data_IF_735788245319
#
_entry.id   IF_735788245319
#
_cell.length_a   1.000
_cell.length_b   1.000
_cell.length_c   1.000
_cell.angle_alpha   90.00
_cell.angle_beta   90.00
_cell.angle_gamma   90.00
#
_symmetry.space_group_name_H-M   'P 1'
#
loop_
_entity.id
_entity.type
_entity.pdbx_description
1 polymer ?
#
# COMPACT_ATOMS: atom_id res chain seq x y z
N UNK A 1 -3.59 -17.69 1.24
CA UNK A 1 -4.12 -16.47 2.08
C UNK A 1 -3.80 -16.69 3.66
N UNK A 2 -3.51 -16.33 4.20
CA UNK A 2 -3.30 -16.35 6.08
C UNK A 2 -4.63 -17.08 6.48
N UNK A 3 -4.88 -17.57 7.02
CA UNK A 3 -6.08 -17.86 8.08
C UNK A 3 -6.85 -16.50 8.51
N UNK A 4 -6.34 -16.02 9.73
CA UNK A 4 -6.23 -14.58 10.00
C UNK A 4 -6.79 -13.24 9.16
N UNK A 5 -5.98 -13.15 7.79
CA UNK A 5 -6.65 -12.15 6.84
C UNK A 5 -7.90 -12.55 6.25
N UNK A 6 -8.22 -14.08 5.96
CA UNK A 6 -9.35 -14.47 5.93
C UNK A 6 -10.44 -13.99 6.72
N UNK A 7 -10.31 -14.47 7.46
CA UNK A 7 -11.03 -14.26 8.60
C UNK A 7 -11.51 -12.73 8.62
N UNK A 8 -10.55 -11.45 8.66
CA UNK A 8 -10.91 -10.24 8.81
C UNK A 8 -11.60 -9.51 7.37
N UNK A 9 -11.41 -10.35 6.61
CA UNK A 9 -11.27 -10.20 5.03
C UNK A 9 -12.87 -9.66 5.02
N UNK A 10 -12.96 -11.09 5.58
CA UNK A 10 -14.75 -11.63 5.80
C UNK A 10 -15.58 -10.61 6.63
N UNK A 11 -14.83 -10.18 7.89
CA UNK A 11 -15.80 -9.34 8.47
C UNK A 11 -15.84 -8.41 8.89
N UNK A 12 -14.21 -7.60 8.99
CA UNK A 12 -14.25 -5.81 8.71
C UNK A 12 -14.10 -5.88 7.37
N UNK A 13 -13.99 -6.42 6.04
CA UNK A 13 -13.96 -5.89 4.73
C UNK A 13 -15.26 -5.87 4.55
N UNK A 14 -16.40 -7.08 5.08
CA UNK A 14 -17.47 -6.89 4.45
C UNK A 14 -18.51 -5.81 5.31
N UNK A 15 -18.15 -5.31 6.37
CA UNK A 15 -18.13 -4.52 7.25
C UNK A 15 -18.11 -2.60 6.57
N UNK A 16 -16.54 -2.82 6.04
CA UNK A 16 -15.95 -1.46 5.16
C UNK A 16 -17.08 -1.56 3.74
N UNK A 17 -17.08 -2.47 3.56
CA UNK A 17 -18.11 -2.51 1.66
C UNK A 17 -19.51 -1.98 2.13
N UNK A 18 -20.15 -2.05 3.19
CA UNK A 18 -21.69 -2.07 3.70
C UNK A 18 -21.96 -0.98 4.14
N UNK A 19 -20.77 -0.29 4.74
CA UNK A 19 -20.77 1.05 5.16
C UNK A 19 -20.09 1.84 4.14
N UNK A 20 -19.51 1.76 3.59
CA UNK A 20 -19.22 3.32 2.69
C UNK A 20 -19.36 2.66 1.31
N UNK A 21 -19.48 1.48 0.97
CA UNK A 21 -20.52 1.29 -0.15
C UNK A 21 -19.04 1.73 -1.78
N UNK A 22 -17.75 1.36 -1.39
CA UNK A 22 -16.53 1.87 -2.16
C UNK A 22 -16.42 1.69 -3.63
N UNK A 23 -16.62 2.77 -4.84
CA UNK A 23 -16.92 1.98 -5.78
C UNK A 23 -15.04 1.84 -6.57
N UNK A 24 -15.54 0.62 -7.19
CA UNK A 24 -14.56 0.00 -7.39
C UNK A 24 -13.79 -0.06 -9.20
N UNK A 25 -13.02 0.45 -9.59
CA UNK A 25 -12.76 0.38 -11.16
C UNK A 25 -11.78 -0.38 -11.59
N UNK A 26 -11.24 -0.70 -12.90
CA UNK A 26 -10.04 -1.79 -13.33
C UNK A 26 -9.69 -3.02 -12.76
N UNK A 27 -10.74 -3.25 -12.06
CA UNK A 27 -10.39 -4.35 -10.91
C UNK A 27 -9.90 -5.60 -11.61
N UNK A 28 -10.17 -5.85 -12.62
CA UNK A 28 -9.46 -6.55 -13.69
C UNK A 28 -7.98 -6.62 -14.15
N UNK A 29 -7.56 -5.36 -14.17
CA UNK A 29 -6.12 -5.53 -14.10
C UNK A 29 -5.60 -5.90 -13.08
N UNK A 30 -5.70 -6.07 -12.02
CA UNK A 30 -5.32 -6.70 -11.15
C UNK A 30 -5.07 -8.23 -11.34
N UNK A 31 -4.32 -8.75 -11.42
CA UNK A 31 -3.67 -10.43 -12.25
C UNK A 31 -4.18 -11.71 -11.06
N UNK A 32 -4.96 -11.99 -11.51
CA UNK A 32 -5.80 -13.42 -10.71
C UNK A 32 -4.90 -14.73 -10.18
N UNK A 33 -3.34 -14.61 -10.97
CA UNK A 33 -2.46 -15.28 -10.31
C UNK A 33 -0.86 -14.70 -10.07
N UNK A 34 -0.34 -15.16 -9.79
CA UNK A 34 1.20 -14.51 -9.85
C UNK A 34 1.25 -13.53 -8.93
N UNK A 35 2.64 -12.99 -8.76
CA UNK A 35 2.78 -12.11 -7.72
C UNK A 35 2.60 -10.73 -8.68
N UNK A 36 2.60 -9.55 -7.73
CA UNK A 36 2.48 -8.23 -8.66
C UNK A 36 2.78 -7.11 -7.39
N UNK A 37 3.36 -5.79 -7.62
CA UNK A 37 3.22 -4.83 -6.59
C UNK A 37 1.86 -3.45 -7.24
N UNK A 38 0.96 -3.87 -6.29
CA UNK A 38 0.05 -2.36 -5.94
C UNK A 38 0.51 -1.55 -5.37
N UNK A 39 0.71 -0.43 -6.25
CA UNK A 39 1.24 0.97 -5.71
C UNK A 39 0.66 2.58 -5.94
N UNK A 40 0.13 2.54 -4.57
CA UNK A 40 -0.98 3.83 -4.90
C UNK A 40 -0.79 5.35 -4.25
N UNK A 41 -1.13 6.19 -4.37
CA UNK A 41 -1.32 7.54 -3.07
C UNK A 41 -1.72 7.39 -1.88
N UNK A 42 -1.41 7.52 -0.76
CA UNK A 42 -1.49 7.53 0.53
C UNK A 42 -2.47 8.64 1.25
N UNK A 43 -3.56 8.74 2.10
CA UNK A 43 -4.21 10.01 1.89
C UNK A 43 -4.29 9.17 3.86
N UNK A 44 -4.92 8.33 3.68
CA UNK A 44 -5.29 7.73 5.24
C UNK A 44 -4.80 5.56 5.70
N UNK A 45 -4.90 5.66 6.93
CA UNK A 45 -4.28 4.26 7.22
C UNK A 45 -5.79 3.49 6.72
N UNK A 46 -7.12 3.87 6.30
CA UNK A 46 -8.29 3.32 6.00
C UNK A 46 -7.66 2.87 4.40
N UNK A 47 -7.00 3.56 3.37
CA UNK A 47 -6.72 3.04 2.07
C UNK A 47 -6.15 1.83 2.36
N UNK A 48 -4.84 0.74 3.44
CA UNK A 48 -5.30 -0.26 3.41
C UNK A 48 -6.09 -1.23 3.45
N UNK A 49 -7.14 -1.22 4.58
CA UNK A 49 -8.10 -1.85 5.11
C UNK A 49 -9.19 -1.72 3.60
N UNK A 50 -9.36 -1.12 2.78
CA UNK A 50 -10.19 -1.05 1.85
C UNK A 50 -9.84 -1.50 0.43
N UNK A 51 -8.44 -1.77 0.20
CA UNK A 51 -7.85 -2.40 -0.71
C UNK A 51 -7.51 -3.88 -0.08
N UNK A 52 -7.72 -4.36 0.80
CA UNK A 52 -7.82 -5.63 1.44
C UNK A 52 -9.36 -6.48 1.28
N UNK A 53 -9.81 -4.93 1.29
CA UNK A 53 -11.49 -5.52 1.57
C UNK A 53 -11.89 -5.74 -0.08
N UNK A 54 -11.43 -4.91 -0.87
CA UNK A 54 -11.95 -4.73 -2.44
C UNK A 54 -11.06 -6.42 -3.31
N UNK A 55 -10.22 -5.94 -3.23
CA UNK A 55 -9.19 -7.39 -3.78
C UNK A 55 -9.33 -8.59 -3.33
N UNK A 56 -10.13 -9.33 -4.28
CA UNK A 56 -9.78 -10.87 -3.88
C UNK A 56 -9.00 -11.77 -3.21
N UNK A 57 -7.70 -11.34 -3.53
CA UNK A 57 -6.48 -11.88 -3.07
C UNK A 57 -5.62 -11.39 -1.75
N UNK A 58 -5.10 -12.14 -1.05
CA UNK A 58 -3.90 -11.69 -0.12
C UNK A 58 -3.33 -10.67 -0.84
N UNK A 59 -2.88 -9.68 0.19
CA UNK A 59 -2.10 -8.35 0.08
C UNK A 59 -1.15 -8.23 1.29
N UNK A 60 -0.11 -8.47 1.18
CA UNK A 60 0.42 -8.27 1.89
C UNK A 60 0.92 -6.86 2.69
N UNK A 61 0.63 -6.22 3.42
CA UNK A 61 1.22 -4.35 4.18
C UNK A 61 2.03 -4.97 5.24
N UNK A 62 3.02 -3.52 5.21
CA UNK A 62 4.17 -3.17 5.61
C UNK A 62 3.83 -2.58 7.09
N UNK A 63 4.34 -3.79 8.27
CA UNK A 63 4.12 -2.71 9.64
C UNK A 63 5.07 -2.72 10.19
N UNK A 64 5.43 -2.12 10.92
CA UNK A 64 6.52 -1.29 11.94
C UNK A 64 7.25 -2.53 12.60
N UNK A 65 8.36 -2.53 12.50
CA UNK A 65 9.11 -3.70 13.29
C UNK A 65 8.87 -3.76 14.59
N UNK A 66 8.74 -2.67 15.46
CA UNK A 66 8.01 -2.70 16.51
C UNK A 66 7.22 -4.03 17.49
N UNK A 67 5.73 -4.29 16.31
CA UNK A 67 4.63 -4.44 16.32
C UNK A 67 5.57 -6.50 16.31
N UNK A 68 6.22 -6.72 15.93
CA UNK A 68 6.69 -7.99 15.71
C UNK A 68 7.70 -8.39 17.21
N UNK A 69 7.76 -7.85 17.65
CA UNK A 69 9.02 -7.72 19.01
C UNK A 69 8.32 -7.40 20.30
N UNK A 70 6.84 -6.73 20.08
CA UNK A 70 6.14 -6.34 21.17
C UNK A 70 5.88 -7.37 22.66
N UNK A 71 5.85 -6.92 23.95
CA UNK A 71 5.87 -8.09 25.11
C UNK A 71 4.94 -7.42 26.09
N UNK A 72 4.59 -8.38 26.44
CA UNK A 72 3.62 -8.31 27.20
C UNK A 72 1.91 -8.54 26.88
N UNK A 73 0.42 -8.65 27.14
CA UNK A 73 -0.22 -9.11 26.75
C UNK A 73 -1.10 -8.19 25.21
N UNK A 74 -0.45 -6.97 25.57
CA UNK A 74 -1.00 -6.55 24.40
C UNK A 74 0.38 -6.36 22.90
N UNK A 75 0.96 -6.38 23.42
CA UNK A 75 2.41 -6.80 22.66
C UNK A 75 2.34 -8.03 21.90
N UNK A 76 1.98 -9.13 22.54
CA UNK A 76 1.43 -10.51 21.90
C UNK A 76 0.55 -10.27 20.96
N UNK A 77 -0.61 -9.36 21.56
CA UNK A 77 -1.60 -9.44 20.41
C UNK A 77 -1.30 -8.93 19.36
N UNK A 78 -0.86 -7.87 19.27
CA UNK A 78 -0.46 -6.78 18.26
C UNK A 78 0.34 -8.06 17.09
N UNK A 79 1.50 -8.29 18.24
CA UNK A 79 2.36 -9.35 17.20
C UNK A 79 1.46 -10.53 16.41
N UNK A 80 0.95 -11.26 17.44
CA UNK A 80 0.10 -12.36 16.46
C UNK A 80 -1.31 -12.06 15.48
N UNK A 81 -1.58 -10.68 15.41
CA UNK A 81 -2.25 -10.46 14.45
C UNK A 81 -1.19 -9.56 13.10
N UNK A 82 -0.02 -9.11 13.29
CA UNK A 82 0.49 -8.50 12.41
C UNK A 82 0.93 -9.88 11.39
N UNK A 83 1.78 -10.94 12.44
CA UNK A 83 2.14 -12.15 11.82
C UNK A 83 0.75 -12.72 11.00
N UNK A 84 0.00 -13.25 11.79
CA UNK A 84 -1.43 -13.99 11.24
C UNK A 84 -2.22 -13.09 10.17
N UNK A 85 -1.90 -11.92 9.83
CA UNK A 85 -2.11 -11.17 8.22
C UNK A 85 -1.00 -11.06 7.39
N UNK A 86 -0.01 -12.01 7.74
CA UNK A 86 1.44 -12.11 6.48
C UNK A 86 1.75 -10.66 6.32
N UNK A 87 1.66 -9.68 6.97
CA UNK A 87 2.24 -8.39 7.26
C UNK A 87 3.45 -8.86 7.05
N UNK A 88 4.63 -7.53 6.38
CA UNK A 88 5.92 -7.73 6.05
C UNK A 88 6.46 -6.54 6.86
N UNK A 89 7.78 -7.18 7.57
CA UNK A 89 8.26 -6.31 9.02
C UNK A 89 8.63 -5.01 8.34
N UNK A 90 9.29 -3.87 8.40
CA UNK A 90 9.97 -2.75 7.65
C UNK A 90 10.19 -1.83 9.43
N UNK A 91 11.68 -1.96 9.09
CA UNK A 91 12.75 -0.93 10.56
C UNK A 91 12.17 0.57 9.75
N UNK A 92 11.89 1.28 10.84
CA UNK A 92 11.88 2.96 10.34
C UNK A 92 13.61 3.37 10.41
N UNK A 93 14.12 4.07 9.48
CA UNK A 93 15.34 4.51 9.19
C UNK A 93 16.15 4.56 8.07
N UNK A 94 16.49 5.21 6.96
CA UNK A 94 16.97 5.44 6.21
C UNK A 94 17.41 4.38 5.17
N UNK A 95 18.37 3.87 4.06
CA UNK A 95 18.49 3.37 3.26
C UNK A 95 18.45 1.76 3.46
N UNK A 96 19.51 1.67 4.98
CA UNK A 96 19.92 -0.01 5.30
C UNK A 96 18.18 -0.63 5.69
N UNK A 97 17.30 0.08 6.23
CA UNK A 97 15.85 0.15 6.13
C UNK A 97 15.09 -0.77 5.27
N UNK A 98 15.46 0.31 4.31
CA UNK A 98 14.76 -0.07 2.99
C UNK A 98 15.07 -1.32 2.42
N UNK A 99 16.52 -1.62 2.45
CA UNK A 99 16.66 -3.09 2.06
C UNK A 99 16.12 -4.01 2.52
N UNK A 100 16.35 -4.07 3.98
CA UNK A 100 15.75 -4.74 5.03
C UNK A 100 14.34 -5.47 5.02
N UNK A 101 13.80 -4.32 3.96
CA UNK A 101 12.00 -4.04 4.09
C UNK A 101 12.21 -5.33 2.49
N UNK A 102 12.65 -5.04 1.58
CA UNK A 102 12.65 -5.73 0.29
C UNK A 102 12.77 -7.66 0.78
N UNK A 103 13.91 -7.81 1.32
CA UNK A 103 14.14 -9.05 1.74
C UNK A 103 12.51 -10.11 2.53
N UNK A 104 11.90 -9.84 2.97
CA UNK A 104 10.53 -9.65 3.60
C UNK A 104 9.44 -9.76 2.56
N UNK A 105 9.21 -8.66 1.44
CA UNK A 105 8.73 -8.81 0.24
C UNK A 105 8.58 -9.41 -1.07
N UNK A 106 10.19 -9.40 -1.64
CA UNK A 106 10.50 -10.25 -2.72
C UNK A 106 9.87 -12.06 -2.30
N UNK A 107 10.20 -12.82 -1.26
CA UNK A 107 9.52 -14.27 -1.27
C UNK A 107 8.27 -14.14 -1.19
N UNK A 108 7.49 -12.62 -0.84
CA UNK A 108 5.94 -12.77 -1.11
C UNK A 108 5.33 -12.89 -2.25
N UNK A 109 6.05 -11.95 -3.08
CA UNK A 109 5.97 -11.50 -4.53
C UNK A 109 6.01 -13.09 -5.29
N UNK A 110 7.30 -13.63 -5.53
CA UNK A 110 7.68 -15.21 -5.39
C UNK A 110 6.65 -16.22 -5.46
N UNK A 111 5.98 -15.96 -4.33
CA UNK A 111 5.02 -16.99 -3.66
C UNK A 111 3.79 -16.62 -4.42
N UNK A 112 3.66 -15.58 -5.56
CA UNK A 112 2.66 -15.20 -6.19
C UNK A 112 1.50 -14.43 -5.11
N UNK A 113 2.22 -14.00 -3.92
CA UNK A 113 0.98 -13.03 -3.17
C UNK A 113 1.16 -11.37 -4.10
N UNK A 114 0.35 -10.46 -3.36
CA UNK A 114 -0.16 -8.87 -3.96
C UNK A 114 1.44 -7.91 -2.66
N UNK A 115 1.71 -7.59 -2.55
CA UNK A 115 2.35 -6.10 -2.06
C UNK A 115 1.91 -4.59 -2.20
N UNK A 116 1.43 -4.28 -1.30
CA UNK A 116 0.83 -2.96 -1.51
C UNK A 116 2.41 -1.85 -1.02
N UNK A 117 2.39 -1.08 -1.82
CA UNK A 117 3.63 -0.18 -1.86
C UNK A 117 2.82 1.69 -2.07
N UNK A 118 3.47 2.44 -1.09
CA UNK A 118 2.96 4.05 -1.44
C UNK A 118 4.24 4.53 -1.36
N UNK A 119 4.65 4.58 -2.84
CA UNK A 119 5.51 5.28 -3.18
C UNK A 119 6.00 6.77 -2.90
N UNK A 120 5.17 7.39 -2.61
CA UNK A 120 5.42 8.80 -1.30
C UNK A 120 6.20 8.52 -0.23
N UNK A 121 6.00 7.07 0.15
CA UNK A 121 6.56 6.89 2.08
C UNK A 121 5.68 7.60 2.88
N UNK A 122 4.95 8.15 2.82
CA UNK A 122 3.95 8.78 3.79
C UNK A 122 2.78 9.03 3.28
N UNK A 123 1.49 9.35 4.13
CA UNK A 123 0.40 9.67 3.95
C UNK A 123 0.39 11.27 3.51
N UNK A 124 -0.18 11.99 2.65
CA UNK A 124 -0.37 13.20 2.11
C UNK A 124 -0.82 13.93 3.10
N UNK A 125 0.09 14.75 3.39
CA UNK A 125 -0.85 15.72 4.58
C UNK A 125 -1.66 16.92 3.92
N UNK A 126 -2.01 16.64 2.77
CA UNK A 126 -3.11 18.01 2.40
C UNK A 126 -3.76 17.46 1.09
N UNK A 127 -3.95 16.14 0.75
CA UNK A 127 -4.41 15.62 -0.37
C UNK A 127 -3.50 15.74 -1.76
N UNK A 128 -2.67 16.11 -2.25
CA UNK A 128 -2.29 16.53 -3.00
C UNK A 128 -1.06 14.68 -3.05
N UNK A 129 -0.80 14.93 -4.51
CA UNK A 129 -0.05 13.44 -4.96
C UNK A 129 1.55 13.94 -5.02
N UNK A 130 2.65 13.55 -3.94
CA UNK A 130 3.71 14.10 -3.79
C UNK A 130 5.00 12.95 -4.69
N UNK A 131 6.35 13.57 -5.39
CA UNK A 131 6.99 12.77 -5.72
C UNK A 131 7.27 11.57 -4.76
N UNK A 132 7.21 10.27 -6.03
CA UNK A 132 7.29 9.32 -5.57
C UNK A 132 9.02 8.60 -4.98
N UNK A 133 9.24 7.70 -4.29
CA UNK A 133 10.31 6.89 -4.26
C UNK A 133 10.79 5.84 -4.86
N UNK A 134 11.46 5.84 -5.51
CA UNK A 134 11.83 4.19 -6.22
C UNK A 134 11.62 2.86 -5.81
N UNK A 135 11.38 2.87 -4.92
CA UNK A 135 11.22 1.46 -3.56
C UNK A 135 10.88 0.63 -4.61
N UNK A 136 9.18 1.43 -4.86
CA UNK A 136 8.11 0.16 -5.32
C UNK A 136 8.67 0.11 -6.87
N UNK A 137 9.33 0.99 -7.80
CA UNK A 137 9.89 0.44 -8.78
C UNK A 137 10.95 -0.52 -8.68
N UNK A 138 11.99 -0.60 -7.92
CA UNK A 138 13.08 -1.50 -7.31
C UNK A 138 12.66 -2.86 -6.76
N UNK A 139 11.53 -2.79 -5.97
CA UNK A 139 10.91 -4.03 -5.65
C UNK A 139 10.27 -5.20 -6.80
N UNK A 140 9.62 -4.29 -7.67
CA UNK A 140 9.06 -4.84 -9.14
C UNK A 140 10.11 -5.71 -9.67
N UNK A 141 11.12 -4.69 -10.03
CA UNK A 141 12.24 -5.29 -10.92
C UNK A 141 12.88 -6.54 -10.29
N UNK A 142 12.71 -6.11 -8.59
CA UNK A 142 14.08 -7.14 -8.07
C UNK A 142 13.14 -8.64 -8.24
N UNK A 143 11.86 -8.37 -8.07
CA UNK A 143 11.04 -9.98 -8.25
C UNK A 143 10.23 -10.00 -9.50
N UNK A 144 10.85 -9.14 -10.09
CA UNK A 144 10.48 -9.83 -11.55
C UNK A 144 8.89 -9.48 -11.82
N UNK A 145 7.81 -8.64 -10.91
CA UNK A 145 6.60 -8.59 -11.23
C UNK A 145 5.84 -7.33 -11.98
N UNK A 146 4.84 -7.52 -12.37
CA UNK A 146 4.82 -6.09 -12.72
C UNK A 146 4.37 -5.48 -12.11
N UNK A 147 3.84 -4.16 -11.97
CA UNK A 147 3.48 -2.57 -10.92
C UNK A 147 1.57 -2.39 -11.27
N UNK A 148 1.03 -2.45 -10.41
CA UNK A 148 -0.42 -2.06 -10.71
C UNK A 148 -0.32 -0.68 -10.59
N UNK A 149 -0.60 0.19 -10.86
CA UNK A 149 -0.84 1.35 -10.92
C UNK A 149 -2.32 1.64 -9.74
N UNK A 150 -2.43 2.48 -8.77
CA UNK A 150 -3.81 2.28 -7.33
C UNK A 150 -3.58 3.64 -7.25
N UNK A 151 -4.84 4.15 -7.84
CA UNK A 151 -5.98 4.89 -7.10
C UNK A 151 -6.52 5.57 -6.02
N UNK A 152 -6.57 6.09 -4.88
CA UNK A 152 -8.02 5.82 -3.93
C UNK A 152 -7.93 7.11 -3.33
N UNK A 153 -9.52 7.32 -3.18
CA UNK A 153 -9.88 8.74 -3.21
C UNK A 153 -10.75 8.53 -1.81
N UNK A 154 -11.00 9.80 -0.91
CA UNK A 154 -11.45 10.18 -0.43
C UNK A 154 -11.81 9.52 1.47
N UNK A 155 -11.11 8.25 1.48
CA UNK A 155 -10.56 7.83 2.70
C UNK A 155 -9.65 8.41 3.82
N UNK A 156 -9.54 9.84 3.04
CA UNK A 156 -8.82 11.04 4.33
C UNK A 156 -10.21 11.72 4.97
N UNK A 157 -10.85 11.52 4.26
CA UNK A 157 -12.34 11.96 4.94
C UNK A 157 -13.24 10.49 5.69
N UNK A 158 -12.81 9.83 4.99
CA UNK A 158 -13.27 8.03 6.31
C UNK A 158 -12.70 8.40 7.44
N UNK A 159 -10.77 8.07 7.45
CA UNK A 159 -10.39 8.26 8.54
C UNK A 159 -9.16 9.70 8.45
N UNK A 160 -9.42 10.86 8.74
CA UNK A 160 -8.38 11.23 8.79
C UNK A 160 -7.06 11.28 9.58
N UNK A 161 -5.88 11.44 8.99
CA UNK A 161 -4.73 11.58 9.76
C UNK A 161 -5.03 11.98 11.37
N UNK A 162 -4.54 10.66 12.32
CA UNK A 162 -4.65 11.50 13.51
C UNK A 162 -6.31 11.05 14.21
N UNK A 163 -7.41 10.70 13.36
CA UNK A 163 -8.43 9.52 14.26
C UNK A 163 -8.40 8.41 14.36
N UNK A 164 -8.94 8.18 15.37
CA UNK A 164 -8.20 6.53 15.83
C UNK A 164 -9.38 5.52 15.20
N UNK A 165 -10.77 6.01 14.55
CA UNK A 165 -11.31 5.03 14.11
C UNK A 165 -11.99 5.80 12.87
N UNK A 166 -12.82 5.22 12.21
CA UNK A 166 -13.57 5.54 10.73
C UNK A 166 -14.55 6.29 10.95
N UNK A 167 -14.96 7.03 10.06
CA UNK A 167 -15.98 7.82 10.14
C UNK A 167 -17.31 7.41 9.27
N UNK A 168 -18.64 6.94 10.02
CA UNK A 168 -19.65 6.69 8.83
C UNK A 168 -19.86 8.09 8.35
N UNK A 169 -20.78 7.74 6.61
CA UNK A 169 -21.44 8.83 6.34
C UNK A 169 -20.32 9.82 5.94
N UNK A 170 -18.58 9.93 5.89
CA UNK A 170 -18.21 10.47 5.89
C UNK A 170 -18.13 10.98 4.22
N UNK A 171 -18.64 10.42 2.97
CA UNK A 171 -18.61 10.52 1.70
C UNK A 171 -18.46 9.09 0.69
N UNK A 172 -17.69 9.29 -0.34
CA UNK A 172 -17.97 8.07 -1.18
C UNK A 172 -16.59 7.89 -1.17
N UNK A 173 -16.39 6.86 -1.11
CA UNK A 173 -14.32 5.97 -1.35
C UNK A 173 -14.57 5.38 -2.71
N UNK A 174 -13.73 5.59 -3.33
CA UNK A 174 -13.32 5.31 -4.85
C UNK A 174 -11.90 4.45 -4.86
N UNK A 175 -11.90 3.47 -5.24
CA UNK A 175 -10.79 2.92 -5.87
C UNK A 175 -10.38 2.93 -6.98
N UNK A 176 -9.81 2.65 -7.88
CA UNK A 176 -8.99 2.52 -9.69
C UNK A 176 -7.89 1.93 -9.44
N UNK A 177 -7.71 0.68 -10.10
CA UNK A 177 -7.06 0.08 -10.85
C UNK A 177 -6.39 0.41 -12.37
N UNK A 178 -4.82 1.02 -12.04
CA UNK A 178 -4.81 1.19 -13.60
C UNK A 178 -3.99 -0.29 -14.36
N UNK A 179 -3.96 -0.50 -15.71
CA UNK A 179 -3.58 -1.04 -16.20
C UNK A 179 -1.67 -1.82 -16.03
N UNK A 180 -1.50 -2.64 -15.70
CA UNK A 180 -0.37 -3.19 -15.48
C UNK A 180 1.04 -2.39 -16.12
N UNK A 181 1.94 -2.21 -15.33
CA UNK A 181 3.51 -1.55 -16.17
C UNK A 181 4.13 -2.54 -15.46
N UNK A 182 4.60 -3.20 -16.82
CA UNK A 182 5.43 -4.28 -17.00
C UNK A 182 6.80 -4.10 -16.77
N UNK A 183 7.55 -4.63 -16.31
CA UNK A 183 9.00 -4.46 -15.53
C UNK A 183 10.15 -5.54 -16.57
N UNK A 184 9.26 -6.57 -17.16
CA UNK A 184 10.34 -7.12 -17.93
C UNK A 184 11.05 -6.19 -19.10
N UNK A 185 12.65 -6.55 -18.87
CA UNK A 185 13.24 -5.94 -20.13
C UNK A 185 13.65 -4.86 -19.44
N UNK A 186 13.47 -4.19 -18.06
CA UNK A 186 14.07 -3.05 -17.78
C UNK A 186 15.30 -3.14 -17.07
N UNK A 187 16.18 -2.44 -17.15
CA UNK A 187 17.61 -2.28 -16.56
C UNK A 187 17.48 -1.91 -15.18
N UNK A 188 18.04 -2.83 -14.28
CA UNK A 188 17.87 -1.93 -12.70
C UNK A 188 19.01 -1.07 -12.58
N UNK A 189 19.29 -0.18 -13.07
CA UNK A 189 20.13 1.17 -12.97
C UNK A 189 19.22 2.27 -12.08
N UNK A 190 20.12 3.22 -12.13
CA UNK A 190 19.40 4.52 -11.37
C UNK A 190 18.15 4.95 -12.05
N UNK A 191 18.75 4.76 -13.46
CA UNK A 191 17.77 5.97 -14.76
C UNK A 191 16.72 5.47 -14.51
N UNK A 192 16.70 4.07 -15.34
CA UNK A 192 15.45 3.45 -15.39
C UNK A 192 14.66 3.08 -14.00
N UNK A 193 15.10 2.73 -12.99
CA UNK A 193 14.28 3.05 -11.81
C UNK A 193 13.50 4.53 -11.40
N UNK A 194 14.14 5.71 -12.21
CA UNK A 194 13.82 6.76 -11.56
C UNK A 194 12.38 6.83 -12.67
N UNK A 195 13.08 6.46 -14.05
CA UNK A 195 11.90 6.51 -15.15
C UNK A 195 10.88 5.81 -14.79
N UNK A 196 10.52 4.53 -14.35
CA UNK A 196 9.83 4.05 -14.27
C UNK A 196 9.06 3.92 -12.88
N UNK A 197 9.50 4.77 -11.57
CA UNK A 197 8.52 5.35 -10.51
C UNK A 197 7.95 7.18 -11.52
N UNK A 198 8.58 7.91 -12.22
CA UNK A 198 7.55 8.77 -13.03
C UNK A 198 6.70 8.35 -13.75
N UNK A 199 6.60 6.98 -14.60
CA UNK A 199 5.95 6.69 -14.83
C UNK A 199 4.37 6.03 -14.38
N UNK A 200 5.13 5.50 -12.95
CA UNK A 200 3.70 5.11 -12.39
C UNK A 200 3.08 6.53 -11.44
N UNK A 201 4.09 7.47 -11.24
CA UNK A 201 3.31 8.51 -10.50
C UNK A 201 2.16 8.76 -11.38
N UNK A 202 2.67 9.61 -12.80
CA UNK A 202 1.76 10.15 -14.01
C UNK A 202 0.22 9.10 -13.71
N UNK A 203 0.44 7.30 -13.73
CA UNK A 203 -0.40 6.54 -13.83
C UNK A 203 -1.39 7.00 -12.55
N UNK A 204 -0.74 6.82 -11.68
CA UNK A 204 -1.68 7.13 -10.10
C UNK A 204 -2.49 8.61 -10.08
N UNK A 205 -1.47 9.84 -10.57
CA UNK A 205 -2.47 10.86 -10.87
C UNK A 205 -3.66 11.12 -11.96
N UNK A 206 -3.32 9.99 -12.92
CA UNK A 206 -4.48 10.14 -13.97
C UNK A 206 -5.81 9.45 -13.42
N UNK A 207 -5.29 8.24 -12.46
CA UNK A 207 -6.25 7.91 -11.48
C UNK A 207 -7.16 8.80 -10.50
N UNK A 208 -6.44 9.67 -9.97
CA UNK A 208 -6.99 10.09 -8.44
C UNK A 208 -7.03 11.33 -9.04
N UNK A 209 -6.82 12.38 -9.95
CA UNK A 209 -6.95 13.42 -10.42
C UNK A 209 -5.88 14.53 -9.27
N UNK A 210 -5.24 13.86 -8.56
CA UNK A 210 -4.60 14.98 -7.69
C UNK A 210 -3.86 15.86 -8.00
N UNK A 211 -3.12 16.97 -7.30
CA UNK A 211 -2.52 18.18 -7.82
C UNK A 211 -1.12 17.28 -7.99
N UNK A 212 -0.28 17.12 -8.91
CA UNK A 212 1.55 16.52 -8.31
C UNK A 212 2.00 17.86 -8.31
N UNK A 213 3.12 17.32 -7.01
CA UNK A 213 3.54 18.20 -6.31
C UNK A 213 5.67 17.46 -6.56
N UNK A 214 6.06 18.12 -7.50
CA UNK A 214 7.10 17.63 -7.61
C UNK A 214 8.56 17.74 -7.01
N UNK A 215 8.20 17.31 -5.83
CA UNK A 215 8.81 17.48 -4.50
C UNK A 215 8.74 16.24 -3.88
N UNK A 216 9.35 15.72 -2.90
CA UNK A 216 9.07 14.64 -1.81
C UNK A 216 8.22 14.80 -0.63
N UNK A 217 7.05 14.34 -0.37
CA UNK A 217 6.41 14.57 0.89
C UNK A 217 7.75 15.15 2.12
N UNK A 218 7.17 16.39 2.67
CA UNK A 218 7.63 16.46 3.93
C UNK A 218 7.94 15.39 5.37
N UNK A 219 8.57 15.04 5.59
CA UNK A 219 8.88 14.50 7.19
C UNK A 219 7.55 14.32 7.88
N UNK A 220 6.89 13.13 8.24
CA UNK A 220 6.03 13.54 9.60
C UNK A 220 7.05 14.11 10.49
N UNK A 221 6.25 15.13 11.50
CA UNK A 221 6.91 15.89 12.63
C UNK A 221 6.82 14.31 13.64
N UNK A 222 7.12 13.68 14.69
CA UNK A 222 7.13 13.25 15.40
C UNK A 222 5.92 13.26 16.37
N UNK A 223 5.15 14.59 16.59
CA UNK A 223 4.47 15.07 17.51
C UNK A 223 2.85 14.60 17.06
N UNK A 224 2.97 13.85 15.41
CA UNK A 224 1.76 13.25 15.19
C UNK A 224 1.15 12.23 15.35
N UNK A 225 1.31 11.54 16.55
CA UNK A 225 0.88 9.95 16.53
C UNK A 225 -0.11 9.58 16.90
#
# INVERSE_FOLDING_TARGET
MPLLYTISKIFVGNAMKIGWRPKVEGLEHVPTTGGAVLAGNHLSVSDEVFLGAVVPRHIAFWAKAEYFTGTGPKGRLIRFLVEGHGAIRVERGGGRAALTAFDGAIPVLKAGDLVAVYPEGTRSPDGRLYRGRTGAARLALAAGVPIIPVGVLGTDRVQPIGAPLPRLGSGEVVIRFGKPIETAGRADDRASLRALTDELMVEIQKLTGQEYVPRYAPPRDASGA
#
